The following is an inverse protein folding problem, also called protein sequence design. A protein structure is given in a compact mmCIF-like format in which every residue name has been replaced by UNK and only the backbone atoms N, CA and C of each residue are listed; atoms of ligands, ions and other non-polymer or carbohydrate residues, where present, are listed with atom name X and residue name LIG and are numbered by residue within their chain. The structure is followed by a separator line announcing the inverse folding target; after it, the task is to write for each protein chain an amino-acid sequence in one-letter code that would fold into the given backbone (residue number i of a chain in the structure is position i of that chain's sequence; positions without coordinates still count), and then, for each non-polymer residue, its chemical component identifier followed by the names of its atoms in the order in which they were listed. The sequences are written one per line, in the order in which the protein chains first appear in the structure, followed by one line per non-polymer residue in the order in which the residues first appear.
data_IF_085246715766
#
_entry.id   IF_085246715766
#
_cell.length_a   1.000
_cell.length_b   1.000
_cell.length_c   1.000
_cell.angle_alpha   90.00
_cell.angle_beta   90.00
_cell.angle_gamma   90.00
#
_symmetry.space_group_name_H-M   'P 1'
#
loop_
_entity.id
_entity.type
_entity.pdbx_description
1 polymer ?
#
# COMPACT_ATOMS: atom_id res chain seq x y z
N UNK A 1 6.67 -4.22 -38.19
CA UNK A 1 6.91 -4.23 -36.82
C UNK A 1 5.64 -4.42 -36.31
N UNK A 2 5.48 -5.06 -35.08
CA UNK A 2 4.38 -5.10 -33.95
C UNK A 2 3.76 -3.94 -33.70
N UNK A 3 2.66 -3.30 -33.66
CA UNK A 3 2.52 -2.03 -33.11
C UNK A 3 2.30 -2.36 -32.01
N UNK A 4 3.37 -1.13 -31.47
CA UNK A 4 3.53 -1.08 -30.57
C UNK A 4 2.15 -0.64 -29.61
N UNK A 5 1.35 -1.31 -28.37
CA UNK A 5 0.48 -1.65 -27.63
C UNK A 5 0.49 0.01 -26.62
N UNK A 6 0.09 1.12 -26.83
CA UNK A 6 0.40 2.68 -25.93
C UNK A 6 -0.44 2.36 -24.77
N UNK A 7 -1.30 1.61 -24.83
CA UNK A 7 -2.31 1.51 -23.51
C UNK A 7 -1.56 1.00 -22.47
N UNK A 8 -0.45 0.56 -22.23
CA UNK A 8 0.68 -0.45 -21.58
C UNK A 8 1.92 0.46 -21.23
N UNK A 9 1.59 1.89 -21.75
CA UNK A 9 3.40 2.41 -21.55
C UNK A 9 3.15 2.97 -20.13
N UNK A 10 4.03 3.34 -19.29
CA UNK A 10 3.14 4.19 -18.17
C UNK A 10 3.91 5.48 -18.08
N UNK A 11 2.88 6.56 -17.87
CA UNK A 11 3.16 7.73 -17.81
C UNK A 11 3.86 8.56 -16.95
N UNK A 12 2.94 7.95 -15.74
CA UNK A 12 3.27 8.47 -14.54
C UNK A 12 4.03 8.29 -13.51
N UNK A 13 5.06 9.41 -13.27
CA UNK A 13 5.82 9.24 -12.25
C UNK A 13 5.34 9.17 -10.75
N UNK A 14 5.73 7.93 -10.01
CA UNK A 14 5.07 8.19 -8.04
C UNK A 14 4.93 9.36 -7.56
N UNK A 15 5.71 10.89 -8.05
CA UNK A 15 5.04 12.45 -7.25
C UNK A 15 4.17 12.92 -7.75
N UNK A 16 3.69 12.40 -9.02
CA UNK A 16 2.26 12.74 -9.69
C UNK A 16 1.47 11.82 -9.25
N UNK A 17 1.09 10.55 -9.11
CA UNK A 17 0.31 9.78 -8.49
C UNK A 17 0.34 9.98 -7.14
N UNK A 18 0.75 10.63 -5.90
CA UNK A 18 0.63 11.55 -4.96
C UNK A 18 -0.26 12.12 -4.69
N UNK A 19 0.26 13.26 -6.11
CA UNK A 19 -0.93 14.52 -6.02
C UNK A 19 -1.85 14.24 -6.84
N UNK A 20 -2.29 13.17 -6.89
CA UNK A 20 -3.54 12.48 -7.67
C UNK A 20 -4.32 12.02 -6.64
N UNK A 21 -3.90 11.27 -5.91
CA UNK A 21 -4.35 10.53 -4.82
C UNK A 21 -4.76 11.65 -3.77
N UNK A 22 -4.13 12.29 -2.97
CA UNK A 22 -4.21 13.44 -2.33
C UNK A 22 -5.73 14.13 -2.92
N UNK A 23 -5.37 14.54 -3.73
CA UNK A 23 -6.21 15.56 -4.18
C UNK A 23 -7.51 14.90 -4.57
N UNK A 24 -8.09 13.21 -4.87
CA UNK A 24 -9.02 12.38 -5.01
C UNK A 24 -9.15 12.04 -3.36
N UNK A 25 -8.65 12.02 -2.78
CA UNK A 25 -8.99 11.39 -1.38
C UNK A 25 -9.92 12.83 -0.52
N UNK A 26 -8.97 14.06 -1.22
CA UNK A 26 -9.15 15.43 -0.33
C UNK A 26 -11.00 15.71 -1.30
N UNK A 27 -11.38 15.06 -2.57
CA UNK A 27 -12.60 15.07 -2.87
C UNK A 27 -13.56 14.09 -1.78
N UNK A 28 -12.97 13.28 -1.24
CA UNK A 28 -14.03 12.19 -0.73
C UNK A 28 -14.25 12.91 1.02
N UNK A 29 -15.33 13.87 0.68
CA UNK A 29 -15.68 14.16 1.67
C UNK A 29 -16.07 13.38 3.15
N UNK A 30 -16.44 12.61 3.09
CA UNK A 30 -16.22 11.16 4.03
C UNK A 30 -15.05 10.85 4.63
N UNK A 31 -14.18 10.51 3.63
CA UNK A 31 -12.95 10.08 3.90
C UNK A 31 -11.72 10.98 4.35
N UNK A 32 -11.82 12.20 3.89
CA UNK A 32 -10.28 13.14 4.26
C UNK A 32 -10.50 13.48 5.74
N UNK A 33 -11.74 13.15 6.31
CA UNK A 33 -11.37 13.82 7.98
C UNK A 33 -10.84 12.49 8.78
N UNK A 34 -11.03 11.63 7.90
CA UNK A 34 -10.20 10.12 8.87
C UNK A 34 -9.42 9.24 8.53
N UNK A 35 -8.88 9.25 7.31
CA UNK A 35 -7.38 8.88 6.83
C UNK A 35 -6.46 9.94 5.77
N UNK A 36 -5.24 9.42 5.52
CA UNK A 36 -4.48 10.03 4.68
C UNK A 36 -3.70 9.05 4.37
N UNK A 37 -3.95 9.30 2.63
CA UNK A 37 -2.75 8.72 1.85
C UNK A 37 -1.25 8.33 2.05
N UNK A 38 -1.00 6.83 2.28
CA UNK A 38 0.28 6.73 2.47
C UNK A 38 0.99 7.32 1.16
N UNK A 39 2.90 7.78 1.55
CA UNK A 39 3.79 8.40 0.69
C UNK A 39 3.65 6.92 -0.45
N UNK A 40 3.66 6.16 -0.48
CA UNK A 40 4.27 5.08 -0.73
C UNK A 40 4.50 4.45 -2.17
N UNK A 41 2.92 4.88 -2.53
CA UNK A 41 2.78 4.25 -4.20
C UNK A 41 3.40 3.15 -4.71
N UNK A 42 3.27 2.28 -4.41
CA UNK A 42 3.91 0.98 -4.90
C UNK A 42 3.48 0.77 -6.05
N UNK A 43 4.18 0.78 -7.37
CA UNK A 43 4.17 0.01 -8.68
C UNK A 43 4.03 -1.08 -9.04
N UNK A 44 2.53 -1.64 -9.56
CA UNK A 44 1.85 -3.18 -9.81
C UNK A 44 1.78 -2.88 -11.34
N UNK A 45 1.67 -4.26 -11.90
CA UNK A 45 0.66 -4.76 -13.01
C UNK A 45 -0.57 -5.41 -12.41
N UNK A 46 -1.48 -5.01 -13.19
CA UNK A 46 -3.01 -5.38 -12.62
C UNK A 46 -3.61 -5.90 -14.11
N UNK A 47 -3.73 -6.92 -14.37
CA UNK A 47 -4.35 -7.71 -15.23
C UNK A 47 -3.71 -7.11 -16.59
N UNK A 48 -2.10 -6.60 -16.76
CA UNK A 48 -1.45 -6.73 -17.69
C UNK A 48 -1.49 -5.27 -17.94
N UNK A 49 -2.15 -4.05 -17.33
CA UNK A 49 -2.19 -2.78 -16.86
C UNK A 49 -1.37 -2.22 -15.57
N UNK A 50 -0.12 -0.86 -16.02
CA UNK A 50 0.18 -0.71 -14.96
C UNK A 50 -0.52 0.11 -13.72
N UNK A 51 -0.54 0.14 -12.90
CA UNK A 51 -1.30 0.74 -11.28
C UNK A 51 0.12 1.37 -10.40
N UNK A 52 -0.34 2.25 -9.58
CA UNK A 52 0.30 2.46 -8.74
C UNK A 52 -0.61 2.44 -7.54
N UNK A 53 -0.55 1.86 -6.42
CA UNK A 53 -1.08 1.86 -5.45
C UNK A 53 -0.52 2.16 -4.02
N UNK A 54 -1.84 2.40 -2.98
CA UNK A 54 -1.24 3.31 -1.59
C UNK A 54 -2.19 2.89 -0.58
N UNK A 55 -1.90 2.24 0.94
CA UNK A 55 -3.20 2.14 1.78
C UNK A 55 -3.41 3.68 2.38
N UNK A 56 -4.61 3.24 2.91
CA UNK A 56 -4.96 4.72 3.20
C UNK A 56 -4.17 4.43 5.00
N UNK A 57 -3.50 5.15 5.29
CA UNK A 57 -3.41 5.62 7.16
C UNK A 57 -4.33 6.57 7.71
N UNK A 58 -4.21 6.24 8.88
CA UNK A 58 -5.18 7.16 9.80
C UNK A 58 -4.17 8.40 10.20
N UNK A 59 -4.91 9.56 10.13
CA UNK A 59 -4.65 10.64 9.89
C UNK A 59 -4.20 11.47 11.69
N UNK A 60 -5.28 10.61 12.45
CA UNK A 60 -4.15 10.99 14.12
C UNK A 60 -4.57 9.79 14.65
N UNK A 61 -3.77 9.97 15.81
CA UNK A 61 -4.02 8.78 17.35
C UNK A 61 -5.75 8.70 17.98
N UNK A 62 -6.82 9.61 17.31
CA UNK A 62 -7.80 9.48 17.97
C UNK A 62 -8.40 9.16 16.50
N UNK A 63 -8.82 9.55 15.20
CA UNK A 63 -8.80 8.74 14.09
C UNK A 63 -8.84 7.06 14.71
N UNK A 64 -7.73 6.92 14.95
CA UNK A 64 -6.71 5.39 14.81
C UNK A 64 -7.96 5.02 16.15
N UNK A 65 -7.87 5.10 17.15
CA UNK A 65 -8.71 4.65 18.43
C UNK A 65 -9.95 4.66 17.90
N UNK A 66 -10.66 5.44 16.98
CA UNK A 66 -11.94 5.16 17.14
C UNK A 66 -12.25 4.25 15.61
N UNK A 67 -11.37 4.08 14.46
CA UNK A 67 -11.41 3.07 13.91
C UNK A 67 -10.68 1.81 13.35
N UNK A 68 -9.73 1.48 14.73
CA UNK A 68 -8.81 0.46 14.34
C UNK A 68 -9.51 -0.72 15.49
N UNK A 69 -11.22 -1.06 15.68
CA UNK A 69 -11.92 -1.80 15.51
C UNK A 69 -12.34 -2.76 14.06
N UNK A 70 -12.43 -1.42 13.36
CA UNK A 70 -13.03 -1.75 12.19
C UNK A 70 -12.06 -2.38 11.15
N UNK A 71 -10.33 -0.94 11.16
CA UNK A 71 -9.78 -1.16 10.30
C UNK A 71 -9.78 -0.11 9.32
N UNK A 72 -8.57 -0.45 8.38
CA UNK A 72 -8.51 0.07 7.12
C UNK A 72 -9.38 -0.45 6.35
N UNK A 73 -10.58 0.05 5.54
CA UNK A 73 -11.30 -0.34 4.56
C UNK A 73 -10.85 -0.24 3.15
N UNK A 74 -10.04 0.46 2.88
CA UNK A 74 -10.17 1.02 1.36
C UNK A 74 -8.56 0.96 1.01
N UNK A 75 -7.71 1.17 0.03
CA UNK A 75 -7.15 1.64 -0.65
C UNK A 75 -6.83 2.70 -1.71
N UNK A 76 -5.96 3.12 -2.34
CA UNK A 76 -5.87 4.23 -3.60
C UNK A 76 -5.43 3.04 -4.39
N UNK A 77 -6.14 3.32 -5.59
CA UNK A 77 -5.41 2.71 -6.84
C UNK A 77 -5.44 4.43 -7.91
N UNK A 78 -4.30 4.13 -8.61
CA UNK A 78 -4.00 5.25 -9.94
C UNK A 78 -3.26 4.57 -11.08
N UNK A 79 -4.24 4.74 -11.89
CA UNK A 79 -4.15 3.91 -13.13
C UNK A 79 -2.35 5.02 -13.97
N UNK A 80 -1.55 4.66 -14.42
CA UNK A 80 -0.36 5.17 -14.76
C UNK A 80 -0.45 5.67 -16.09
N UNK A 81 -1.17 4.90 -17.01
CA UNK A 81 -1.43 4.68 -18.44
C UNK A 81 -2.69 6.45 -18.27
N UNK A 82 -3.65 6.64 -17.35
CA UNK A 82 -4.95 7.40 -17.62
C UNK A 82 -4.71 8.48 -16.73
N UNK A 83 -3.97 8.35 -15.50
CA UNK A 83 -3.94 9.14 -14.50
C UNK A 83 -5.31 9.27 -13.67
N UNK A 84 -5.69 8.28 -13.82
CA UNK A 84 -7.16 8.71 -13.13
C UNK A 84 -7.46 7.63 -11.85
N UNK A 85 -7.62 8.13 -10.43
CA UNK A 85 -7.56 7.52 -9.23
C UNK A 85 -8.99 7.03 -9.03
N UNK A 86 -9.06 6.08 -8.39
CA UNK A 86 -10.28 4.77 -7.99
C UNK A 86 -9.80 4.87 -6.34
N UNK A 87 -10.91 4.92 -5.54
CA UNK A 87 -10.78 4.16 -4.37
C UNK A 87 -11.75 2.69 -4.23
N UNK A 88 -10.64 1.75 -3.92
CA UNK A 88 -10.85 0.50 -3.83
C UNK A 88 -11.27 0.07 -2.31
N UNK A 89 -12.50 -0.93 -2.35
CA UNK A 89 -13.12 -1.68 -1.39
C UNK A 89 -12.50 -2.64 -0.93
N UNK A 90 -12.28 -3.12 -0.16
CA UNK A 90 -11.46 -4.46 0.60
C UNK A 90 -12.72 -5.17 0.71
N UNK A 91 -12.51 -6.59 0.44
CA UNK A 91 -13.93 -7.22 0.87
C UNK A 91 -13.31 -7.72 2.75
N UNK A 92 -11.85 -7.39 3.01
CA UNK A 92 -11.75 -7.72 4.50
C UNK A 92 -10.91 -6.21 5.12
N UNK A 93 -11.03 -5.91 5.68
CA UNK A 93 -10.77 -4.66 6.42
C UNK A 93 -9.54 -4.98 7.06
N UNK A 94 -8.45 -4.45 6.76
CA UNK A 94 -7.04 -4.59 6.91
C UNK A 94 -6.70 -4.08 8.52
N UNK A 95 -6.41 -4.97 9.49
CA UNK A 95 -6.10 -5.00 11.11
C UNK A 95 -4.60 -4.52 11.01
N UNK A 96 -3.48 -4.68 10.04
CA UNK A 96 -2.45 -4.60 10.06
C UNK A 96 -1.95 -3.56 8.78
N UNK A 97 -1.26 -2.41 9.49
CA UNK A 97 -0.60 -1.29 8.49
C UNK A 97 0.38 -0.18 9.07
N UNK A 98 1.35 0.45 8.37
CA UNK A 98 2.41 1.27 8.87
C UNK A 98 1.44 2.35 9.68
N UNK A 99 0.25 2.57 9.99
CA UNK A 99 -0.32 3.56 11.04
C UNK A 99 -0.95 3.03 11.60
N UNK A 100 -1.34 1.54 12.08
CA UNK A 100 -1.39 1.16 13.40
C UNK A 100 -0.40 1.49 14.36
N UNK A 101 -1.27 1.13 15.42
CA UNK A 101 -0.19 1.20 16.89
C UNK A 101 0.09 -0.41 17.74
N UNK A 102 1.27 0.03 18.47
CA UNK A 102 1.62 -1.58 18.88
C UNK A 102 1.40 -2.68 18.22
N UNK A 103 0.85 -3.77 18.16
CA UNK A 103 0.74 -5.30 17.79
C UNK A 103 0.25 -5.40 16.51
N UNK A 104 -0.13 -3.85 16.16
CA UNK A 104 -1.13 -3.97 14.74
C UNK A 104 -0.20 -3.33 13.62
N UNK A 105 1.12 -2.54 14.37
CA UNK A 105 1.88 -1.78 13.41
C UNK A 105 2.86 -2.99 12.49
N UNK A 106 2.94 -3.11 11.38
CA UNK A 106 3.27 -4.37 10.59
C UNK A 106 4.73 -4.19 10.37
N UNK A 107 5.86 -3.69 11.31
CA UNK A 107 6.79 -3.75 11.23
C UNK A 107 7.47 -4.40 12.53
N UNK A 108 6.49 -3.80 13.62
CA UNK A 108 6.12 -4.80 15.00
C UNK A 108 5.65 -5.89 14.73
N UNK A 109 4.91 -6.17 13.95
CA UNK A 109 4.60 -7.60 14.06
C UNK A 109 5.20 -8.42 13.22
N UNK A 110 5.65 -8.44 12.71
CA UNK A 110 6.77 -9.01 11.60
C UNK A 110 8.13 -9.13 12.73
N UNK A 111 8.67 -8.20 13.50
CA UNK A 111 9.73 -8.81 14.20
C UNK A 111 9.43 -9.24 15.58
N UNK A 112 7.93 -8.99 15.95
CA UNK A 112 7.85 -10.39 16.77
C UNK A 112 7.54 -11.96 16.55
N UNK A 113 6.90 -11.95 15.47
CA UNK A 113 6.99 -13.15 14.56
C UNK A 113 8.13 -13.89 13.97
N UNK A 114 9.03 -13.20 14.08
CA UNK A 114 10.45 -13.86 13.09
C UNK A 114 11.31 -12.78 14.06
N UNK A 115 11.90 -13.16 15.00
CA UNK A 115 12.61 -12.26 15.81
C UNK A 115 14.29 -12.24 15.16
N UNK A 116 14.69 -13.43 14.48
CA UNK A 116 15.91 -13.75 14.10
C UNK A 116 16.05 -13.33 12.42
N UNK A 117 15.05 -13.04 11.75
CA UNK A 117 15.03 -12.29 10.34
C UNK A 117 15.48 -10.89 10.22
N UNK A 118 15.99 -10.66 9.28
CA UNK A 118 16.30 -9.63 8.51
C UNK A 118 15.48 -9.08 7.16
N UNK A 119 14.75 -7.58 7.85
CA UNK A 119 13.30 -7.41 6.47
C UNK A 119 14.18 -5.99 5.91
N UNK A 120 14.08 -5.86 4.68
CA UNK A 120 13.74 -4.55 3.78
C UNK A 120 12.29 -3.94 4.51
N UNK A 121 12.07 -2.53 4.20
CA UNK A 121 11.11 -2.05 4.88
C UNK A 121 9.95 -2.75 4.08
N UNK A 122 8.57 -3.44 4.59
CA UNK A 122 7.60 -3.82 3.99
C UNK A 122 6.98 -2.96 2.81
N UNK A 123 6.66 -3.21 1.65
CA UNK A 123 5.71 -2.56 1.09
C UNK A 123 4.66 -2.77 0.47
N UNK A 124 3.37 -1.87 0.34
CA UNK A 124 2.05 -2.19 0.38
C UNK A 124 1.76 -2.77 -0.97
N UNK A 125 1.18 -3.68 -1.55
CA UNK A 125 0.89 -4.50 -2.69
C UNK A 125 -0.58 -5.28 -2.74
N UNK A 126 -0.94 -5.23 -3.75
CA UNK A 126 -2.21 -5.60 -4.02
C UNK A 126 -1.96 -6.77 -5.30
N UNK A 127 -2.95 -8.15 -5.08
CA UNK A 127 -2.61 -9.11 -6.03
C UNK A 127 -3.55 -8.67 -7.34
N UNK A 128 -3.57 -9.74 -8.38
CA UNK A 128 -4.89 -9.64 -9.45
C UNK A 128 -6.45 -9.32 -9.12
N UNK A 129 -6.56 -9.89 -7.95
CA UNK A 129 -8.11 -9.75 -6.95
C UNK A 129 -8.65 -8.68 -6.66
N UNK A 130 -7.44 -8.28 -6.16
CA UNK A 130 -7.73 -6.59 -5.11
C UNK A 130 -7.22 -6.63 -4.09
N UNK A 131 -7.18 -8.11 -3.45
CA UNK A 131 -7.03 -8.20 -2.13
C UNK A 131 -5.14 -7.24 -1.28
N UNK A 132 -5.08 -6.90 -0.53
CA UNK A 132 -4.08 -5.64 0.28
C UNK A 132 -2.88 -7.08 1.03
N UNK A 133 -1.86 -6.92 0.42
CA UNK A 133 -0.55 -7.27 0.96
C UNK A 133 0.76 -6.08 1.44
N UNK A 134 0.92 -6.61 2.83
CA UNK A 134 2.28 -5.95 3.25
C UNK A 134 3.41 -6.79 2.53
N UNK A 135 4.14 -6.72 1.97
CA UNK A 135 5.42 -8.12 1.35
C UNK A 135 6.40 -6.98 1.99
N UNK A 136 7.43 -8.21 2.62
CA UNK A 136 8.51 -7.92 3.34
C UNK A 136 9.61 -8.73 2.93
N UNK A 137 10.71 -8.32 2.03
CA UNK A 137 11.67 -8.71 1.27
C UNK A 137 12.38 -9.52 2.81
N UNK A 138 13.47 -10.72 2.84
CA UNK A 138 14.16 -11.07 4.00
C UNK A 138 15.15 -11.36 3.22
N UNK A 139 16.59 -10.91 4.07
CA UNK A 139 17.44 -10.77 3.61
C UNK A 139 18.51 -12.51 4.14
N UNK A 140 18.73 -13.17 3.58
CA UNK A 140 19.62 -14.04 3.42
C UNK A 140 20.81 -14.25 3.70
N UNK A 141 21.67 -14.75 4.75
CA UNK A 141 22.89 -14.34 4.76
C UNK A 141 23.55 -15.67 4.09
N UNK A 142 24.77 -15.42 3.38
CA UNK A 142 25.32 -16.49 2.14
C UNK A 142 26.48 -17.23 2.50
N UNK A 143 27.35 -16.46 3.38
CA UNK A 143 28.56 -16.38 3.95
C UNK A 143 29.00 -16.12 5.37
N UNK A 144 29.23 -17.31 5.98
CA UNK A 144 29.82 -16.48 7.63
C UNK A 144 28.40 -17.93 8.67
N UNK A 145 29.38 -17.67 10.14
CA UNK A 145 28.25 -18.64 11.10
C UNK A 145 26.83 -18.57 11.03
N UNK A 146 26.16 -19.33 10.13
CA UNK A 146 24.63 -19.45 10.00
C UNK A 146 23.91 -19.37 11.53
N UNK A 147 23.09 -18.86 11.48
CA UNK A 147 21.71 -18.54 12.97
C UNK A 147 20.92 -19.97 12.02
N UNK A 148 20.46 -21.13 12.81
CA UNK A 148 19.62 -21.58 12.40
C UNK A 148 18.19 -21.06 12.25
#
# INVERSE_FOLDING_TARGET
FPKSDTSKVPILDRSTAEKIGDRYLGSLTDKVSQYVAADTYTQLTIDGKPYRVTPLEYADPIKWFNNQAKGIGEYIKVDMVTGNAELVDLKTPMKYSDSEYFNRDVKRHLRIKYPTKIFKTPSFEVDDEGNPFYVATVYQKQFGLGVP
#
